data_IF_934119478527
#
_entry.id   IF_934119478527
#
_cell.length_a   1.000
_cell.length_b   1.000
_cell.length_c   1.000
_cell.angle_alpha   90.00
_cell.angle_beta   90.00
_cell.angle_gamma   90.00
#
_symmetry.space_group_name_H-M   'P 1'
#
loop_
_entity.id
_entity.type
_entity.pdbx_description
1 polymer ?
#
# COMPACT_ATOMS: atom_id res chain seq x y z
N UNK A 1 9.41 5.22 -11.75
CA UNK A 1 9.39 5.34 -13.16
C UNK A 1 8.05 4.58 -13.32
N UNK A 2 7.31 5.23 -14.38
CA UNK A 2 5.46 4.67 -14.58
C UNK A 2 6.03 3.92 -15.98
N UNK A 3 4.53 3.10 -15.88
CA UNK A 3 4.43 2.23 -16.99
C UNK A 3 4.38 2.66 -18.39
N UNK A 4 4.05 4.16 -18.66
CA UNK A 4 4.11 4.88 -19.58
C UNK A 4 6.02 4.99 -20.03
N UNK A 5 6.68 5.65 -19.30
CA UNK A 5 8.10 5.47 -19.67
C UNK A 5 8.64 4.03 -19.95
N UNK A 6 8.26 3.10 -19.01
CA UNK A 6 8.44 1.48 -19.20
C UNK A 6 8.34 1.09 -21.01
N UNK A 7 6.91 1.68 -21.30
CA UNK A 7 6.47 1.49 -22.54
C UNK A 7 7.43 2.04 -23.73
N UNK A 8 7.58 3.59 -23.43
CA UNK A 8 8.41 4.29 -24.12
C UNK A 8 9.79 3.82 -24.53
N UNK A 9 10.41 3.22 -24.03
CA UNK A 9 12.02 2.56 -23.74
C UNK A 9 11.64 1.51 -24.22
N UNK A 10 10.57 0.73 -24.34
CA UNK A 10 10.92 -0.80 -24.75
C UNK A 10 11.15 -1.90 -23.82
N UNK A 11 10.98 -1.14 -22.55
CA UNK A 11 11.08 -2.40 -21.45
C UNK A 11 12.95 -2.17 -21.03
N UNK A 12 13.06 -1.22 -21.22
CA UNK A 12 15.13 -0.69 -21.02
C UNK A 12 14.95 0.03 -19.58
N UNK A 13 13.93 0.15 -19.16
CA UNK A 13 13.78 0.90 -18.02
C UNK A 13 12.43 0.49 -17.33
N UNK A 14 12.66 -0.53 -16.17
CA UNK A 14 11.71 -0.71 -15.36
C UNK A 14 10.87 0.17 -14.85
N UNK A 15 9.14 0.09 -14.76
CA UNK A 15 8.18 0.55 -13.84
C UNK A 15 8.71 -0.22 -12.58
N UNK A 16 7.83 0.68 -11.34
CA UNK A 16 8.08 0.41 -9.88
C UNK A 16 6.62 -0.76 -9.78
N UNK A 17 7.33 -2.16 -9.59
CA UNK A 17 6.06 -2.81 -8.80
C UNK A 17 5.19 -2.22 -7.80
N UNK A 18 4.30 -2.76 -7.52
CA UNK A 18 3.49 -2.17 -6.24
C UNK A 18 4.17 -2.41 -5.51
N UNK A 19 4.67 -3.41 -4.72
CA UNK A 19 5.61 -3.74 -3.39
C UNK A 19 6.62 -2.41 -3.44
N UNK A 20 7.20 -2.24 -4.45
CA UNK A 20 8.34 -1.12 -5.17
C UNK A 20 7.20 0.51 -4.50
N UNK A 21 6.51 0.86 -4.73
CA UNK A 21 5.84 1.94 -4.81
C UNK A 21 5.43 1.99 -3.41
N UNK A 22 4.67 0.83 -3.04
CA UNK A 22 4.19 0.89 -1.40
C UNK A 22 5.40 1.26 -0.70
N UNK A 23 6.40 0.79 -0.40
CA UNK A 23 7.29 1.02 0.12
C UNK A 23 7.72 2.32 0.06
N UNK A 24 7.81 3.10 -1.22
CA UNK A 24 8.47 4.47 -1.77
C UNK A 24 7.52 5.49 -0.62
N UNK A 25 5.81 4.61 -0.54
CA UNK A 25 4.79 5.35 0.11
C UNK A 25 5.09 5.52 1.78
N UNK A 26 5.20 4.33 2.17
CA UNK A 26 5.32 4.04 3.86
C UNK A 26 6.72 4.13 4.34
N UNK A 27 7.14 2.77 4.23
CA UNK A 27 8.67 2.66 5.37
C UNK A 27 9.88 3.55 4.63
N UNK A 28 10.12 4.23 3.62
CA UNK A 28 11.20 4.23 2.83
C UNK A 28 10.83 6.27 3.53
N UNK A 29 9.75 6.51 3.30
CA UNK A 29 9.06 8.05 3.88
C UNK A 29 9.38 8.33 5.58
N UNK A 30 8.57 6.96 5.93
CA UNK A 30 8.73 7.06 7.90
C UNK A 30 10.12 6.84 8.26
N UNK A 31 11.06 6.54 7.28
CA UNK A 31 12.51 6.66 7.74
C UNK A 31 13.20 7.86 7.93
N UNK A 32 12.25 8.69 7.50
CA UNK A 32 13.19 10.18 7.46
C UNK A 32 12.48 10.56 8.77
N UNK A 33 11.47 10.38 9.48
CA UNK A 33 11.32 10.52 10.67
C UNK A 33 11.66 9.70 11.75
N UNK A 34 12.80 8.68 11.62
CA UNK A 34 13.31 8.26 12.01
C UNK A 34 12.56 6.61 12.58
N UNK A 35 11.81 6.30 12.00
CA UNK A 35 10.97 5.06 11.93
C UNK A 35 11.75 3.66 11.54
N UNK A 36 11.54 2.62 12.07
CA UNK A 36 11.87 1.58 11.43
C UNK A 36 10.57 1.08 10.18
N UNK A 37 11.32 -0.07 9.51
CA UNK A 37 10.49 0.27 8.31
C UNK A 37 9.19 -1.09 8.74
N UNK A 38 8.21 -1.22 7.99
CA UNK A 38 6.95 -1.38 8.43
C UNK A 38 6.21 -1.35 10.21
N UNK A 39 5.48 -2.06 10.14
CA UNK A 39 5.01 -1.87 12.21
C UNK A 39 5.86 -2.95 12.89
N UNK A 40 7.30 -2.03 12.65
CA UNK A 40 8.14 -2.62 13.74
C UNK A 40 7.64 -2.10 15.09
N UNK A 41 8.29 -3.03 15.95
CA UNK A 41 8.11 -2.72 17.47
C UNK A 41 9.08 -1.46 18.03
N UNK A 42 8.84 -0.63 18.68
CA UNK A 42 9.27 0.88 19.03
C UNK A 42 8.81 1.74 18.16
N UNK A 43 7.82 1.68 17.26
CA UNK A 43 7.79 2.67 15.89
C UNK A 43 6.17 3.03 16.57
N UNK A 44 5.45 4.34 16.30
CA UNK A 44 4.14 4.49 16.81
C UNK A 44 3.11 3.91 15.59
N UNK A 45 2.25 3.26 15.84
CA UNK A 45 1.27 2.62 15.19
C UNK A 45 0.74 3.41 14.33
N UNK A 46 1.01 3.97 12.69
CA UNK A 46 0.50 4.55 11.62
C UNK A 46 -0.13 3.48 10.82
N UNK A 47 -1.71 3.31 11.01
CA UNK A 47 -2.31 2.74 10.05
C UNK A 47 -3.62 2.73 9.40
N UNK A 48 -3.73 2.14 8.24
CA UNK A 48 -5.02 2.21 7.56
C UNK A 48 -5.52 0.92 7.74
N UNK A 49 -6.59 1.01 8.43
CA UNK A 49 -7.93 -0.68 8.28
C UNK A 49 -8.64 -0.74 6.83
N UNK A 50 -8.26 -1.29 5.66
CA UNK A 50 -9.32 -1.66 4.74
C UNK A 50 -10.41 -2.83 4.62
N UNK A 51 -11.80 -2.44 4.41
CA UNK A 51 -12.83 -2.77 4.66
C UNK A 51 -12.57 -3.47 2.95
N UNK A 52 -12.35 -4.94 2.31
CA UNK A 52 -11.87 -5.39 1.45
C UNK A 52 -13.59 -6.19 1.12
N UNK A 53 -14.51 -5.95 1.62
CA UNK A 53 -15.68 -6.90 1.33
C UNK A 53 -16.45 -5.84 0.25
N UNK A 54 -15.75 -3.87 0.59
CA UNK A 54 -16.57 -3.60 -0.38
C UNK A 54 -15.98 -3.15 -2.24
N UNK A 55 -14.85 -4.13 -2.17
CA UNK A 55 -13.96 -4.28 -3.63
C UNK A 55 -14.94 -5.25 -4.14
N UNK A 56 -15.28 -5.26 -5.55
CA UNK A 56 -15.76 -6.26 -5.95
C UNK A 56 -15.16 -8.03 -6.10
N UNK A 57 -16.00 -8.88 -6.02
CA UNK A 57 -15.52 -10.46 -5.92
C UNK A 57 -14.30 -10.63 -6.90
N UNK A 58 -13.66 -11.48 -6.41
CA UNK A 58 -12.47 -12.39 -7.02
C UNK A 58 -13.35 -13.42 -7.45
N UNK A 59 -13.07 -14.08 -8.62
CA UNK A 59 -13.51 -15.35 -9.46
C UNK A 59 -13.21 -16.39 -8.71
N UNK A 60 -11.58 -16.34 -7.87
CA UNK A 60 -11.05 -16.91 -7.43
C UNK A 60 -10.40 -16.74 -5.60
N UNK A 61 -10.17 -17.81 -4.98
CA UNK A 61 -9.13 -16.91 -3.87
C UNK A 61 -7.82 -16.56 -4.20
N UNK A 62 -7.89 -15.89 -3.64
CA UNK A 62 -6.25 -14.35 -3.18
C UNK A 62 -5.68 -14.53 -2.34
N UNK A 63 -4.09 -15.04 -2.60
CA UNK A 63 -3.31 -14.75 -1.69
C UNK A 63 -3.22 -13.32 -0.86
N UNK A 64 -2.19 -12.86 -0.09
CA UNK A 64 -2.56 -12.01 0.56
C UNK A 64 -2.14 -10.64 -0.74
N UNK A 65 -0.76 -11.00 -0.89
CA UNK A 65 -0.30 -9.94 -2.01
C UNK A 65 -1.10 -9.72 -2.79
N UNK A 66 -1.77 -10.29 -3.26
CA UNK A 66 -2.79 -10.35 -4.65
C UNK A 66 -4.19 -9.33 -4.10
N UNK A 67 -5.27 -9.85 -2.99
CA UNK A 67 -5.50 -9.02 -1.83
C UNK A 67 -5.24 -8.01 -2.03
N UNK A 68 -3.85 -7.02 -1.24
CA UNK A 68 -3.15 -5.76 -1.36
C UNK A 68 -2.80 -5.17 -2.33
N UNK A 69 -2.43 -6.13 -3.65
CA UNK A 69 -2.47 -5.20 -5.17
C UNK A 69 -3.70 -4.79 -5.53
N UNK A 70 -4.63 -5.57 -5.01
CA UNK A 70 -6.11 -4.82 -5.55
C UNK A 70 -6.92 -3.93 -5.14
N UNK A 71 -6.50 -4.50 -3.91
CA UNK A 71 -6.36 -3.22 -2.96
C UNK A 71 -6.14 -1.62 -2.96
N UNK A 72 -4.68 -1.44 -3.62
CA UNK A 72 -4.32 -0.64 -4.24
C UNK A 72 -4.63 -0.05 -5.19
N UNK A 73 -5.45 -0.91 -6.05
CA UNK A 73 -6.00 -0.19 -7.24
C UNK A 73 -7.26 -0.05 -7.09
N UNK A 74 -8.18 -0.41 -6.44
CA UNK A 74 -9.80 -0.26 -6.70
C UNK A 74 -10.30 0.33 -5.41
N UNK A 75 -9.35 0.11 -4.02
CA UNK A 75 -9.90 0.61 -3.20
C UNK A 75 -10.42 2.55 -3.49
N UNK A 76 -11.25 2.85 -2.22
CA UNK A 76 -11.35 4.42 -2.10
C UNK A 76 -11.66 4.49 -0.18
N UNK A 77 -12.11 6.07 0.09
CA UNK A 77 -12.26 6.37 1.16
C UNK A 77 -13.40 6.18 1.57
N UNK A 78 -14.49 4.95 1.02
CA UNK A 78 -15.28 4.12 1.40
C UNK A 78 -14.99 2.76 2.03
N UNK A 79 -13.64 2.25 2.02
CA UNK A 79 -12.94 1.25 1.69
C UNK A 79 -12.05 1.45 2.92
N UNK A 80 -11.97 2.45 3.65
CA UNK A 80 -11.38 2.76 4.89
C UNK A 80 -12.24 2.89 5.89
N UNK A 81 -11.78 1.76 6.63
CA UNK A 81 -12.74 1.29 7.94
C UNK A 81 -12.03 1.77 9.29
N UNK A 82 -11.31 2.40 9.14
CA UNK A 82 -10.15 2.77 10.28
C UNK A 82 -8.79 3.40 9.94
N UNK A 83 -8.33 4.61 11.12
CA UNK A 83 -7.27 5.17 10.47
C UNK A 83 -6.54 5.44 12.06
N UNK A 84 -5.34 5.20 12.16
CA UNK A 84 -4.51 5.18 13.23
C UNK A 84 -3.64 6.18 13.05
N UNK A 85 -3.50 6.97 13.84
CA UNK A 85 -2.18 7.86 14.10
C UNK A 85 -1.66 7.81 15.57
N UNK A 86 0.07 7.36 15.39
CA UNK A 86 0.30 6.73 16.73
C UNK A 86 -0.07 6.47 17.85
N UNK A 87 -0.79 5.13 17.04
CA UNK A 87 -1.47 4.17 18.48
C UNK A 87 -3.03 4.91 18.48
N UNK A 88 -4.11 5.88 18.16
CA UNK A 88 -4.93 6.31 18.36
C UNK A 88 -5.49 6.48 17.49
N UNK A 89 -6.80 6.04 17.26
CA UNK A 89 -8.04 5.90 16.20
C UNK A 89 -8.40 7.41 16.02
N UNK A 90 -8.41 8.02 14.74
CA UNK A 90 -8.63 8.92 14.05
C UNK A 90 -9.48 9.14 12.85
N UNK A 91 -9.96 8.01 12.43
CA UNK A 91 -11.20 7.84 11.60
C UNK A 91 -11.84 6.19 12.18
#
# INVERSE_FOLDING_TARGET
>A
MSKARAIETEGKEAFLTVGEAYYLATSAGSRYFGDADGFAAGNPLHAVVLDETLLPPSARELTVKERFERAVYLADDRSIAAVYGGGRKIK
#
